data_IF_683139859189
#
_entry.id   IF_683139859189
#
_cell.length_a   1.000
_cell.length_b   1.000
_cell.length_c   1.000
_cell.angle_alpha   90.00
_cell.angle_beta   90.00
_cell.angle_gamma   90.00
#
_symmetry.space_group_name_H-M   'P 1'
#
loop_
_entity.id
_entity.type
_entity.pdbx_description
1 polymer ?
#
# COMPACT_ATOMS: atom_id res chain seq x y z
N UNK A 1 0.66 -4.68 38.46
CA UNK A 1 -0.32 -4.44 37.17
C UNK A 1 -0.25 -2.92 36.28
N UNK A 2 0.00 -1.88 36.76
CA UNK A 2 -0.01 -0.79 35.87
C UNK A 2 0.99 -0.92 34.63
N UNK A 3 2.27 -1.32 35.06
CA UNK A 3 3.37 -1.44 34.22
C UNK A 3 3.49 -2.60 33.17
N UNK A 4 2.27 -3.72 33.47
CA UNK A 4 1.84 -4.75 32.74
C UNK A 4 1.09 -3.97 31.81
N UNK A 5 0.38 -3.62 32.15
CA UNK A 5 -0.94 -2.74 31.03
C UNK A 5 -0.31 -1.92 29.99
N UNK A 6 0.56 -0.85 30.45
CA UNK A 6 1.99 -0.22 29.63
C UNK A 6 2.42 -1.05 28.85
N UNK A 7 2.91 -2.31 28.87
CA UNK A 7 4.28 -3.21 28.59
C UNK A 7 2.86 -3.93 26.97
N UNK A 8 1.48 -4.02 27.28
CA UNK A 8 1.16 -4.59 26.67
C UNK A 8 0.36 -3.61 25.53
N UNK A 9 0.15 -2.39 25.70
CA UNK A 9 -0.47 -1.29 24.86
C UNK A 9 0.82 -0.98 23.74
N UNK A 10 2.08 -1.53 24.25
CA UNK A 10 3.72 -0.68 23.49
C UNK A 10 3.44 -1.87 22.07
N UNK A 11 3.06 -3.37 22.72
CA UNK A 11 3.09 -4.60 22.02
C UNK A 11 2.09 -3.84 20.81
N UNK A 12 0.88 -3.50 21.10
CA UNK A 12 0.17 -3.60 19.90
C UNK A 12 0.15 -2.53 18.41
N UNK A 13 1.13 -1.48 19.37
CA UNK A 13 1.69 -0.41 18.38
C UNK A 13 2.59 -1.50 16.88
N UNK A 14 3.35 -2.66 17.16
CA UNK A 14 3.89 -2.97 16.52
C UNK A 14 3.60 -3.95 15.14
N UNK A 15 2.15 -3.89 15.28
CA UNK A 15 1.40 -4.26 13.81
C UNK A 15 1.67 -3.27 12.74
N UNK A 16 2.56 -3.74 12.21
CA UNK A 16 3.53 -3.15 10.73
C UNK A 16 1.99 -3.43 9.54
N UNK A 17 1.50 -2.71 9.30
CA UNK A 17 0.40 -2.85 8.42
C UNK A 17 1.13 -3.54 7.05
N UNK A 18 0.92 -5.02 6.41
CA UNK A 18 1.53 -4.65 4.95
C UNK A 18 1.06 -4.30 4.17
N UNK A 19 1.17 -4.22 2.85
CA UNK A 19 0.77 -3.60 1.43
C UNK A 19 0.87 -5.24 0.46
N UNK A 20 0.47 -6.11 1.28
CA UNK A 20 -0.19 -7.70 -0.15
C UNK A 20 -1.31 -6.71 -1.20
N UNK A 21 -1.35 -6.55 -1.96
CA UNK A 21 -2.24 -6.20 -2.95
C UNK A 21 -2.26 -7.31 -4.12
N UNK A 22 -3.84 -7.21 -4.45
CA UNK A 22 -4.13 -8.12 -5.40
C UNK A 22 -5.02 -6.82 -6.68
N UNK A 23 -4.33 -7.18 -7.62
CA UNK A 23 -5.15 -6.45 -8.84
C UNK A 23 -6.18 -6.87 -9.07
N UNK A 24 -7.29 -6.41 -9.49
CA UNK A 24 -8.54 -7.38 -10.21
C UNK A 24 -8.71 -6.29 -11.21
N UNK A 25 -9.88 -7.21 -11.63
CA UNK A 25 -9.98 -6.93 -12.84
C UNK A 25 -11.75 -6.04 -12.71
N UNK A 26 -12.38 -5.79 -11.66
CA UNK A 26 -13.39 -5.50 -11.43
C UNK A 26 -13.39 -4.42 -10.97
N UNK A 27 -13.87 -3.28 -11.18
CA UNK A 27 -14.18 -1.86 -10.29
C UNK A 27 -14.57 -2.01 -9.10
N UNK A 28 -16.03 -2.39 -9.24
CA UNK A 28 -16.82 -2.73 -8.52
C UNK A 28 -16.27 -3.78 -6.99
N UNK A 29 -15.25 -4.48 -7.43
CA UNK A 29 -14.65 -5.52 -6.38
C UNK A 29 -13.60 -4.39 -5.31
N UNK A 30 -12.76 -3.55 -6.35
CA UNK A 30 -11.79 -2.70 -5.67
C UNK A 30 -12.02 -2.12 -4.41
N UNK A 31 -11.06 -2.69 -3.46
CA UNK A 31 -11.28 -1.48 -2.18
C UNK A 31 -10.76 -0.27 -2.17
N UNK A 32 -9.38 0.36 -4.01
CA UNK A 32 -9.22 1.31 -4.01
C UNK A 32 -9.07 1.37 -5.85
N UNK A 33 -9.34 2.27 -6.22
CA UNK A 33 -8.65 2.54 -7.53
C UNK A 33 -7.34 3.93 -7.50
N UNK A 34 -6.50 2.60 -8.43
CA UNK A 34 -5.20 3.39 -8.25
C UNK A 34 -4.68 3.75 -10.01
N UNK A 35 -4.35 5.09 -10.19
CA UNK A 35 -3.57 5.52 -12.01
C UNK A 35 -2.05 5.50 -11.41
N UNK A 36 -1.57 5.06 -12.58
CA UNK A 36 -0.21 4.92 -12.89
C UNK A 36 0.62 6.15 -13.05
N UNK A 37 1.07 6.79 -12.81
CA UNK A 37 1.82 7.90 -13.16
C UNK A 37 2.88 7.88 -14.14
N UNK A 38 3.61 8.77 -15.34
CA UNK A 38 4.68 8.56 -15.87
C UNK A 38 6.04 8.81 -15.27
N UNK A 39 5.80 10.09 -13.89
CA UNK A 39 6.43 10.59 -12.62
C UNK A 39 6.60 10.39 -11.06
N UNK A 40 7.62 10.29 -10.69
CA UNK A 40 7.93 10.23 -9.26
C UNK A 40 7.06 11.58 -8.75
N UNK A 41 7.37 12.58 -9.37
CA UNK A 41 7.09 14.09 -8.92
C UNK A 41 5.23 14.23 -8.56
N UNK A 42 4.70 13.45 -9.80
CA UNK A 42 3.45 13.60 -10.17
C UNK A 42 2.22 12.29 -8.64
N UNK A 43 3.00 11.03 -8.10
CA UNK A 43 2.49 10.04 -7.67
C UNK A 43 1.93 10.91 -6.40
N UNK A 44 1.25 10.49 -5.87
CA UNK A 44 0.95 10.25 -4.18
C UNK A 44 1.29 9.19 -3.44
N UNK A 45 2.08 8.04 -3.72
CA UNK A 45 3.01 7.11 -2.93
C UNK A 45 4.50 6.28 -4.53
N UNK A 46 5.39 6.57 -4.12
CA UNK A 46 6.18 5.99 -4.72
C UNK A 46 6.15 4.48 -4.48
N UNK A 47 5.81 3.38 -5.26
CA UNK A 47 5.64 2.04 -4.80
C UNK A 47 7.09 1.27 -5.64
N UNK A 48 7.46 0.50 -4.81
CA UNK A 48 8.58 -1.09 -5.05
C UNK A 48 7.77 -2.11 -5.10
N UNK A 49 7.75 -2.71 -6.25
CA UNK A 49 7.22 -3.88 -6.04
C UNK A 49 7.85 -5.09 -6.09
N UNK A 50 7.44 -5.66 -4.71
CA UNK A 50 8.70 -6.48 -3.70
C UNK A 50 8.30 -7.77 -4.01
N UNK A 51 9.65 -8.50 -4.30
CA UNK A 51 9.44 -10.65 -4.79
C UNK A 51 9.15 -11.20 -3.75
N UNK A 52 9.02 -10.73 -2.47
CA UNK A 52 8.39 -11.66 -1.23
C UNK A 52 7.37 -10.81 -0.89
N UNK A 53 6.38 -11.65 -0.29
CA UNK A 53 5.28 -11.14 0.62
C UNK A 53 5.85 -10.49 2.03
N UNK A 54 7.06 -11.25 2.20
CA UNK A 54 7.68 -10.67 4.04
C UNK A 54 8.07 -9.29 3.48
N UNK A 55 8.33 -8.68 2.56
CA UNK A 55 9.03 -7.20 2.51
C UNK A 55 8.11 -6.60 2.05
N UNK A 56 7.12 -7.04 2.38
CA UNK A 56 5.31 -5.71 2.13
C UNK A 56 5.25 -5.49 3.31
N UNK A 57 6.34 -4.48 3.85
CA UNK A 57 5.56 -3.98 5.57
C UNK A 57 5.95 -2.72 5.75
N UNK A 58 5.18 -2.10 6.63
CA UNK A 58 5.06 -0.90 7.06
C UNK A 58 4.04 0.40 6.65
N UNK A 59 3.36 0.04 5.24
CA UNK A 59 2.80 1.22 4.82
C UNK A 59 3.54 1.94 4.07
N UNK A 60 4.73 1.78 3.29
CA UNK A 60 5.76 2.63 2.73
C UNK A 60 5.79 2.62 1.50
N UNK A 61 4.75 2.31 0.61
CA UNK A 61 4.83 1.36 -0.86
C UNK A 61 5.89 0.50 -1.27
N UNK A 62 5.68 -0.16 -0.17
CA UNK A 62 6.23 -1.70 -0.10
C UNK A 62 5.35 -2.59 -0.67
N UNK A 63 5.07 -2.93 -2.06
CA UNK A 63 3.79 -3.52 -2.83
C UNK A 63 4.45 -5.28 -3.25
N UNK A 64 3.58 -5.96 -2.62
CA UNK A 64 3.89 -7.58 -2.79
C UNK A 64 2.58 -7.64 -3.15
N UNK A 65 2.81 -8.05 -4.99
CA UNK A 65 1.03 -8.42 -5.34
C UNK A 65 1.01 -9.80 -5.47
N UNK A 66 -0.32 -10.31 -4.26
CA UNK A 66 -0.35 -11.84 -4.21
C UNK A 66 -1.57 -12.11 -5.48
N UNK A 67 -1.18 -13.58 -5.60
CA UNK A 67 -1.93 -14.48 -6.66
C UNK A 67 -3.49 -14.31 -6.55
N UNK A 68 -3.79 -13.95 -5.28
CA UNK A 68 -5.04 -14.55 -5.19
C UNK A 68 -5.74 -13.12 -3.69
N UNK A 69 -6.75 -13.35 -4.34
CA UNK A 69 -7.63 -11.64 -3.25
C UNK A 69 -7.97 -12.30 -1.78
N UNK A 70 -7.96 -13.49 -1.48
CA UNK A 70 -7.60 -13.48 -0.44
C UNK A 70 -6.54 -13.34 0.68
N UNK A 71 -5.31 -13.19 0.00
CA UNK A 71 -3.93 -13.44 0.31
C UNK A 71 -3.81 -11.77 0.43
N UNK A 72 -4.18 -11.02 -0.05
CA UNK A 72 -4.35 -9.31 -0.07
C UNK A 72 -4.58 -8.87 0.62
N UNK A 73 -4.13 -8.06 1.88
CA UNK A 73 -4.80 -6.82 2.62
C UNK A 73 -5.44 -5.61 1.65
N UNK A 74 -5.07 -5.01 0.35
CA UNK A 74 -6.05 -4.39 -0.58
C UNK A 74 -6.49 -5.08 -1.85
N UNK A 75 -7.51 -4.91 -2.60
CA UNK A 75 -7.72 -4.94 -3.80
C UNK A 75 -7.68 -3.92 -4.54
N UNK A 76 -6.77 -3.65 -5.61
CA UNK A 76 -6.40 -2.51 -6.47
C UNK A 76 -7.31 -2.84 -7.72
N UNK A 77 -7.94 -1.72 -8.22
CA UNK A 77 -8.16 -1.61 -9.53
C UNK A 77 -7.02 -0.91 -10.44
N UNK A 78 -6.69 -0.70 -11.15
CA UNK A 78 -5.77 0.18 -11.86
C UNK A 78 -6.77 0.66 -12.95
N UNK A 79 -6.79 1.85 -13.13
CA UNK A 79 -7.67 2.99 -14.33
C UNK A 79 -7.06 3.31 -15.02
N UNK A 80 -7.45 3.86 -15.93
CA UNK A 80 -6.85 4.46 -17.16
C UNK A 80 -6.68 5.99 -17.17
N UNK A 81 -7.37 6.64 -16.32
CA UNK A 81 -7.40 8.15 -16.20
C UNK A 81 -7.13 8.54 -14.39
N UNK A 82 -6.61 9.52 -14.71
CA UNK A 82 -6.43 10.37 -13.01
C UNK A 82 -7.18 10.56 -12.29
N UNK A 83 -8.26 11.18 -13.23
CA UNK A 83 -9.51 11.61 -12.58
C UNK A 83 -10.35 10.57 -11.94
N UNK A 84 -10.37 8.90 -12.10
CA UNK A 84 -11.28 8.21 -11.34
C UNK A 84 -10.05 7.74 -10.43
N UNK A 85 -8.74 7.91 -10.27
CA UNK A 85 -8.12 7.51 -9.25
C UNK A 85 -8.48 8.18 -8.11
N UNK A 86 -8.30 7.27 -7.05
CA UNK A 86 -8.00 7.56 -5.38
C UNK A 86 -6.70 7.73 -5.32
N UNK A 87 -6.20 6.97 -5.26
CA UNK A 87 -4.40 6.49 -5.08
C UNK A 87 -3.87 7.51 -6.70
N UNK A 88 -2.77 7.69 -6.64
CA UNK A 88 -1.89 8.04 -8.12
C UNK A 88 -0.58 7.25 -7.05
N UNK A 89 0.07 6.24 -7.91
CA UNK A 89 1.30 6.28 -7.74
C UNK A 89 2.21 6.06 -8.67
N UNK A 90 3.65 5.74 -8.63
CA UNK A 90 5.10 5.61 -9.38
C UNK A 90 5.42 4.31 -9.33
N UNK A 91 6.02 3.50 -10.46
CA UNK A 91 6.49 1.98 -9.82
C UNK A 91 7.83 3.06 -9.87
N UNK A 92 9.21 2.84 -8.72
CA UNK A 92 10.42 2.84 -8.77
C UNK A 92 10.90 1.55 -8.67
N UNK A 93 12.04 1.19 -9.83
CA UNK A 93 13.06 -0.21 -9.52
C UNK A 93 13.83 0.10 -7.95
N UNK A 94 13.68 0.63 -7.46
CA UNK A 94 14.78 0.89 -6.11
C UNK A 94 13.94 0.90 -4.98
N UNK A 95 13.79 -0.17 -3.78
CA UNK A 95 13.27 -0.57 -2.96
C UNK A 95 13.57 1.07 -1.71
N UNK A 96 14.62 1.52 -1.95
CA UNK A 96 15.23 2.77 -1.21
C UNK A 96 13.97 4.22 -1.46
N UNK A 97 13.30 4.03 -3.04
CA UNK A 97 12.65 5.07 -3.58
C UNK A 97 11.45 5.36 -2.76
N UNK A 98 10.55 4.00 -2.16
CA UNK A 98 9.33 4.08 -1.75
C UNK A 98 9.07 4.79 -0.39
N UNK A 99 8.45 5.73 -0.97
CA UNK A 99 7.53 6.88 -0.03
C UNK A 99 6.64 7.06 -0.58
N UNK A 100 5.83 7.60 1.22
CA UNK A 100 4.14 8.84 0.65
C UNK A 100 4.98 9.78 0.32
N UNK A 101 4.56 10.60 -1.12
CA UNK A 101 4.67 12.04 -0.80
C UNK A 101 3.09 12.83 -0.26
N UNK A 102 2.12 12.27 -0.25
CA UNK A 102 1.26 12.43 0.45
C UNK A 102 0.80 11.95 1.14
N UNK A 103 0.93 12.25 2.43
CA UNK A 103 0.75 12.27 3.49
C UNK A 103 -0.80 11.75 4.33
N UNK A 104 -1.65 12.83 3.57
CA UNK A 104 -3.00 12.82 4.13
C UNK A 104 -3.55 11.20 3.34
N UNK A 105 -3.54 10.47 2.62
CA UNK A 105 -3.69 9.50 1.44
C UNK A 105 -3.14 8.09 2.01
N UNK A 106 -2.64 8.16 3.11
CA UNK A 106 -1.99 6.64 4.23
C UNK A 106 -2.94 6.26 4.51
N UNK A 107 -4.19 6.46 4.84
CA UNK A 107 -5.13 6.07 5.21
C UNK A 107 -5.46 5.08 4.05
N UNK A 108 -5.66 5.33 3.22
CA UNK A 108 -6.15 4.50 1.96
C UNK A 108 -5.86 2.29 2.08
N UNK A 109 -4.38 2.70 2.55
CA UNK A 109 -3.74 1.65 2.45
C UNK A 109 -3.48 1.05 4.44
N UNK A 110 -4.58 1.26 5.11
CA UNK A 110 -5.02 0.21 6.40
C UNK A 110 -5.94 -0.25 6.20
#
# INVERSE_FOLDING_TARGET
>A
MKTLIFSLMMLAAAFSFAQKVYSTDSRYDADIKVFVVDSKYDADLIVYKCDSRYDATGNKGLWYFADSRYDADKKIFFVDSRYDADLLIYFSDSRYDAEWRTSSKQHLLY
#
